data_IF_957930311000
#
_entry.id   IF_957930311000
#
_cell.length_a   1.000
_cell.length_b   1.000
_cell.length_c   1.000
_cell.angle_alpha   90.00
_cell.angle_beta   90.00
_cell.angle_gamma   90.00
#
_symmetry.space_group_name_H-M   'P 1'
#
loop_
_entity.id
_entity.type
_entity.pdbx_description
1 polymer ?
#
# COMPACT_ATOMS: atom_id res chain seq x y z
N UNK A 1 -5.45 -55.21 0.43
CA UNK A 1 -4.64 -54.41 1.01
C UNK A 1 -4.51 -54.01 2.28
N UNK A 2 -2.94 -53.66 2.50
CA UNK A 2 -2.36 -53.24 3.98
C UNK A 2 -2.81 -51.70 3.95
N UNK A 3 -3.18 -51.18 5.36
CA UNK A 3 -3.00 -50.09 6.16
C UNK A 3 -1.84 -48.87 5.41
N UNK A 4 -1.03 -49.17 5.04
CA UNK A 4 0.04 -48.87 4.53
C UNK A 4 0.06 -48.39 3.24
N UNK A 5 -0.98 -49.32 2.14
CA UNK A 5 -0.82 -49.04 0.88
C UNK A 5 -2.21 -47.76 0.74
N UNK A 6 -3.06 -47.78 1.50
CA UNK A 6 -4.22 -47.01 1.96
C UNK A 6 -4.06 -45.70 2.18
N UNK A 7 -2.29 -45.69 3.30
CA UNK A 7 -2.19 -44.33 3.25
C UNK A 7 -1.41 -43.69 2.50
N UNK A 8 -0.51 -44.49 1.56
CA UNK A 8 0.33 -43.97 0.54
C UNK A 8 -0.71 -43.10 -0.17
N UNK A 9 -1.85 -44.18 -1.08
CA UNK A 9 -2.79 -43.46 -1.81
C UNK A 9 -3.35 -41.97 -1.17
N UNK A 10 -3.64 -42.13 -0.28
CA UNK A 10 -4.34 -41.15 0.36
C UNK A 10 -3.14 -39.91 0.46
N UNK A 11 -2.00 -40.17 0.58
CA UNK A 11 -1.17 -39.23 0.52
C UNK A 11 -0.74 -38.13 -0.83
N UNK A 12 -0.68 -39.62 -1.99
CA UNK A 12 -0.47 -39.40 -3.67
C UNK A 12 -1.39 -38.61 -3.43
N UNK A 13 -2.91 -38.51 -3.49
CA UNK A 13 -4.24 -37.89 -3.73
C UNK A 13 -4.33 -36.96 -3.46
N UNK A 14 -3.60 -36.26 -2.31
CA UNK A 14 -3.50 -34.71 -1.16
C UNK A 14 -2.04 -34.21 -1.83
N UNK A 15 -1.23 -35.18 -2.28
CA UNK A 15 -0.03 -34.32 -2.75
C UNK A 15 -0.91 -33.63 -4.66
N UNK A 16 -1.62 -34.62 -4.85
CA UNK A 16 -1.90 -33.92 -6.23
C UNK A 16 -2.87 -32.47 -6.51
N UNK A 17 -3.60 -33.09 -5.69
CA UNK A 17 -4.41 -31.48 -5.05
C UNK A 17 -3.80 -30.31 -4.33
N UNK A 18 -3.02 -30.15 -3.66
CA UNK A 18 -2.39 -29.23 -3.41
C UNK A 18 -1.25 -28.99 -4.17
N UNK A 19 -0.68 -29.53 -5.27
CA UNK A 19 0.35 -29.05 -6.68
C UNK A 19 -0.43 -28.38 -7.28
N UNK A 20 -1.84 -28.64 -7.22
CA UNK A 20 -2.78 -27.94 -8.64
C UNK A 20 -3.05 -26.90 -7.92
N UNK A 21 -3.35 -26.55 -6.56
CA UNK A 21 -3.70 -25.33 -5.94
C UNK A 21 -2.46 -24.43 -6.07
N UNK A 22 -1.47 -24.52 -5.79
CA UNK A 22 -0.05 -24.14 -5.37
C UNK A 22 0.35 -23.53 -7.17
N UNK A 23 -0.07 -24.31 -8.03
CA UNK A 23 -0.07 -23.52 -9.07
C UNK A 23 -0.53 -22.80 -9.94
N UNK A 24 -1.82 -23.07 -9.31
CA UNK A 24 -3.07 -21.81 -9.70
C UNK A 24 -2.30 -20.59 -8.86
N UNK A 25 -2.31 -20.50 -7.69
CA UNK A 25 -1.86 -19.54 -7.18
C UNK A 25 -0.31 -18.82 -7.37
N UNK A 26 0.79 -19.63 -8.30
CA UNK A 26 1.49 -19.18 -8.85
C UNK A 26 1.52 -18.21 -9.87
N UNK A 27 0.68 -19.15 -10.75
CA UNK A 27 0.51 -18.49 -12.10
C UNK A 27 -0.58 -17.18 -12.01
N UNK A 28 -1.30 -17.13 -11.01
CA UNK A 28 -2.31 -15.94 -10.71
C UNK A 28 -1.72 -14.48 -9.89
N UNK A 29 -0.19 -14.93 -8.73
CA UNK A 29 0.59 -14.05 -8.59
C UNK A 29 1.20 -13.20 -10.01
N UNK A 30 2.36 -14.59 -10.72
CA UNK A 30 2.72 -14.00 -11.77
C UNK A 30 1.93 -13.09 -12.95
N UNK A 31 0.25 -13.21 -13.26
CA UNK A 31 0.03 -12.54 -13.77
C UNK A 31 -0.57 -11.68 -13.29
N UNK A 32 -0.44 -11.36 -11.74
CA UNK A 32 -0.75 -9.86 -11.34
C UNK A 32 0.75 -8.77 -10.93
N UNK A 33 1.71 -10.17 -10.88
CA UNK A 33 3.03 -9.26 -10.79
C UNK A 33 3.53 -8.52 -12.30
N UNK A 34 2.91 -8.85 -13.17
CA UNK A 34 3.47 -8.54 -14.29
C UNK A 34 2.55 -7.46 -15.26
N UNK A 35 1.55 -6.93 -14.03
CA UNK A 35 0.78 -6.05 -14.20
C UNK A 35 1.45 -4.74 -14.07
N UNK A 36 2.29 -4.91 -12.79
CA UNK A 36 3.14 -3.97 -11.87
C UNK A 36 4.39 -3.55 -12.74
N UNK A 37 4.72 -3.89 -13.86
CA UNK A 37 5.76 -2.91 -14.77
C UNK A 37 5.00 -2.25 -15.55
N UNK A 38 3.84 -2.02 -15.72
CA UNK A 38 3.25 -1.13 -16.66
C UNK A 38 2.98 0.50 -16.32
N UNK A 39 3.95 0.40 -14.64
CA UNK A 39 3.79 1.65 -13.78
C UNK A 39 5.24 2.35 -14.08
N UNK A 40 6.35 2.46 -15.11
CA UNK A 40 6.98 2.90 -15.34
C UNK A 40 6.60 4.47 -16.15
N UNK A 41 6.31 5.58 -15.38
CA UNK A 41 6.39 7.00 -15.72
C UNK A 41 7.17 7.23 -17.32
N UNK A 42 6.14 6.84 -18.33
CA UNK A 42 7.20 7.93 -19.23
C UNK A 42 7.19 8.79 -19.15
N UNK A 43 8.46 9.06 -19.43
CA UNK A 43 9.13 10.55 -18.99
C UNK A 43 8.93 11.14 -20.33
N UNK A 44 7.78 12.23 -20.18
CA UNK A 44 7.43 13.04 -21.18
C UNK A 44 8.75 13.86 -21.59
N UNK A 45 8.88 13.60 -22.85
CA UNK A 45 9.80 14.39 -23.81
C UNK A 45 9.79 16.10 -23.97
N UNK A 46 11.11 16.49 -23.45
CA UNK A 46 11.04 18.19 -23.12
C UNK A 46 10.46 18.47 -24.03
N UNK A 47 9.51 19.28 -24.19
CA UNK A 47 8.74 20.66 -25.10
C UNK A 47 9.33 21.52 -25.17
N UNK A 48 9.11 21.91 -26.28
CA UNK A 48 9.61 23.11 -26.49
C UNK A 48 8.76 24.08 -26.17
N UNK A 49 9.66 25.34 -25.49
CA UNK A 49 8.57 26.82 -24.80
C UNK A 49 7.84 27.38 -25.80
N UNK A 50 6.90 27.46 -25.72
CA UNK A 50 5.64 28.23 -26.34
C UNK A 50 5.81 29.33 -26.08
N UNK A 51 5.53 30.71 -26.72
CA UNK A 51 5.35 32.19 -26.21
C UNK A 51 3.74 32.46 -26.13
N UNK A 52 3.18 32.35 -24.87
CA UNK A 52 2.03 33.04 -24.48
C UNK A 52 1.31 34.48 -24.25
N UNK A 53 2.77 34.78 -23.77
CA UNK A 53 2.73 36.22 -22.98
C UNK A 53 3.91 37.01 -23.57
N UNK A 54 4.05 38.43 -23.31
CA UNK A 54 5.05 39.20 -23.49
C UNK A 54 6.28 39.32 -22.19
N UNK A 55 5.35 39.22 -21.29
CA UNK A 55 5.92 38.85 -20.14
C UNK A 55 7.10 37.79 -19.64
N UNK A 56 7.69 37.90 -19.64
CA UNK A 56 8.59 36.90 -19.03
C UNK A 56 8.66 36.04 -17.99
N UNK A 57 8.60 36.31 -17.10
CA UNK A 57 7.95 35.59 -16.04
C UNK A 57 6.69 34.96 -15.74
N UNK A 58 5.93 35.31 -16.15
CA UNK A 58 4.53 34.79 -16.51
C UNK A 58 4.61 33.67 -17.48
N UNK A 59 4.81 33.66 -18.80
CA UNK A 59 5.37 33.09 -19.81
C UNK A 59 6.20 31.29 -19.43
N UNK A 60 7.17 31.70 -18.22
CA UNK A 60 8.04 29.87 -17.60
C UNK A 60 6.58 29.74 -17.04
N UNK A 61 5.84 30.18 -16.22
CA UNK A 61 4.64 29.98 -15.65
C UNK A 61 4.08 29.04 -16.35
N UNK A 62 3.28 29.78 -17.23
CA UNK A 62 2.49 29.29 -17.90
C UNK A 62 3.42 27.97 -19.00
N UNK A 63 4.40 28.08 -19.48
CA UNK A 63 5.11 26.74 -20.08
C UNK A 63 5.15 25.11 -18.71
N UNK A 64 5.74 25.59 -17.38
CA UNK A 64 5.59 24.83 -16.07
C UNK A 64 4.12 24.02 -16.35
N UNK A 65 3.31 25.07 -16.23
CA UNK A 65 2.00 24.46 -16.15
C UNK A 65 1.18 23.85 -17.08
N UNK A 66 1.72 23.80 -18.46
CA UNK A 66 1.13 23.64 -19.42
C UNK A 66 1.09 22.10 -19.32
N UNK A 67 1.95 21.61 -18.96
CA UNK A 67 2.57 19.80 -18.52
C UNK A 67 1.24 19.78 -17.65
N UNK A 68 0.51 20.46 -16.73
CA UNK A 68 0.04 19.47 -15.85
C UNK A 68 -1.54 19.78 -16.18
N UNK A 69 -2.14 20.56 -17.33
CA UNK A 69 -3.47 21.16 -18.02
C UNK A 69 -3.20 19.63 -19.23
N UNK A 70 -2.20 18.57 -19.35
CA UNK A 70 -2.48 17.97 -20.26
C UNK A 70 -2.26 16.33 -19.61
N UNK A 71 -1.74 16.51 -18.10
CA UNK A 71 -1.95 14.67 -17.37
C UNK A 71 -4.24 15.74 -17.36
N UNK A 72 -5.08 14.47 -17.96
CA UNK A 72 -6.28 15.15 -18.33
C UNK A 72 -6.36 15.97 -16.90
N UNK A 73 -7.69 16.73 -17.18
CA UNK A 73 -8.70 17.29 -16.27
C UNK A 73 -9.61 16.37 -15.19
N UNK A 74 -9.17 14.61 -15.71
CA UNK A 74 -9.91 13.45 -15.34
C UNK A 74 -8.92 12.29 -14.54
N UNK A 75 -7.45 12.70 -15.09
CA UNK A 75 -6.27 12.06 -14.28
C UNK A 75 -6.31 11.63 -13.43
N UNK A 76 -6.63 10.75 -12.55
CA UNK A 76 -6.69 10.31 -11.04
C UNK A 76 -5.59 10.58 -10.09
N UNK A 77 -5.67 11.92 -10.02
CA UNK A 77 -4.09 11.62 -8.58
C UNK A 77 -3.38 10.68 -8.09
N UNK A 78 -2.51 10.19 -8.13
CA UNK A 78 -1.83 9.05 -7.69
C UNK A 78 -1.85 8.84 -6.13
N UNK A 79 -3.21 7.91 -6.04
CA UNK A 79 -3.31 7.14 -4.52
C UNK A 79 -2.62 6.53 -4.06
N UNK A 80 -2.41 6.66 -2.29
CA UNK A 80 -1.39 6.41 -1.66
C UNK A 80 -1.15 4.41 -2.08
N UNK A 81 -1.15 3.77 -2.90
CA UNK A 81 -1.20 2.28 -2.94
C UNK A 81 -1.98 1.08 -2.61
N UNK A 82 -3.45 1.89 -3.02
CA UNK A 82 -4.68 1.28 -3.33
C UNK A 82 -5.65 1.54 -3.69
N UNK A 83 -5.89 2.91 -4.66
CA UNK A 83 -6.40 2.83 -5.43
C UNK A 83 -7.30 4.18 -4.41
N UNK A 84 -8.58 4.67 -5.52
CA UNK A 84 -9.04 5.75 -4.68
C UNK A 84 -10.15 5.99 -3.51
N UNK A 85 -10.02 6.75 -2.30
CA UNK A 85 -10.83 6.45 -0.79
C UNK A 85 -11.99 6.39 -1.75
N UNK A 86 -13.11 5.81 -1.74
CA UNK A 86 -14.48 6.02 -1.85
C UNK A 86 -15.25 6.06 -0.77
N UNK A 87 -16.17 5.95 -0.77
CA UNK A 87 -17.55 5.93 0.46
C UNK A 87 -16.92 4.58 0.58
N UNK A 88 -16.97 3.67 0.23
CA UNK A 88 -17.23 2.26 0.49
C UNK A 88 -16.05 1.71 1.23
N UNK A 89 -15.13 2.68 1.12
CA UNK A 89 -13.64 2.26 1.51
C UNK A 89 -13.54 3.27 3.04
N UNK A 90 -14.41 3.30 2.93
CA UNK A 90 -14.48 4.91 4.62
C UNK A 90 -13.98 3.97 5.46
N UNK A 91 -14.66 2.44 5.69
CA UNK A 91 -14.56 1.35 6.72
C UNK A 91 -12.79 1.06 6.92
N UNK A 92 -12.40 0.82 5.70
CA UNK A 92 -10.67 0.59 6.24
C UNK A 92 -9.99 2.03 5.90
N UNK A 93 -10.23 3.16 5.62
CA UNK A 93 -9.66 4.64 6.20
C UNK A 93 -9.72 4.35 7.51
N UNK A 94 -11.01 4.32 8.32
CA UNK A 94 -11.92 4.11 9.78
C UNK A 94 -11.33 3.16 10.85
N UNK A 95 -10.96 1.74 10.13
CA UNK A 95 -10.48 0.91 10.85
C UNK A 95 -11.44 -0.05 11.05
N UNK A 96 -13.12 0.61 10.85
CA UNK A 96 -14.21 -0.31 11.12
C UNK A 96 -14.03 -2.03 11.29
N UNK A 97 -14.15 -2.98 12.27
CA UNK A 97 -14.65 -4.06 12.06
C UNK A 97 -12.73 -4.94 12.26
N UNK A 98 -11.95 -3.85 12.50
CA UNK A 98 -10.59 -4.65 12.84
C UNK A 98 -10.15 -4.63 14.47
N UNK A 99 -9.22 -5.78 15.16
CA UNK A 99 -9.30 -5.17 16.19
C UNK A 99 -8.15 -4.63 16.24
N UNK A 100 -7.89 -3.77 17.56
CA UNK A 100 -7.21 -2.47 17.60
C UNK A 100 -5.60 -2.58 17.51
N UNK A 101 -5.34 -3.87 17.68
CA UNK A 101 -3.86 -4.55 17.37
C UNK A 101 -3.94 -4.41 15.81
N UNK A 102 -4.74 -4.86 15.01
CA UNK A 102 -4.65 -5.19 13.50
C UNK A 102 -4.56 -3.77 12.90
N UNK A 103 -5.43 -2.82 13.08
CA UNK A 103 -5.02 -1.30 13.01
C UNK A 103 -3.65 -0.66 13.57
N UNK A 104 -3.20 -1.37 14.36
CA UNK A 104 -1.82 -0.59 14.49
C UNK A 104 -0.77 -1.08 13.68
N UNK A 105 -0.50 -2.29 13.04
CA UNK A 105 0.01 -3.16 12.36
C UNK A 105 -0.12 -2.62 10.98
N UNK A 106 -1.24 -2.47 10.78
CA UNK A 106 -1.54 -1.86 9.52
C UNK A 106 -1.00 -0.29 9.33
N UNK A 107 -1.30 0.09 10.32
CA UNK A 107 -0.66 1.87 9.99
C UNK A 107 1.00 1.70 10.54
N UNK A 108 1.51 0.42 10.65
CA UNK A 108 2.82 0.43 10.79
C UNK A 108 3.35 -0.23 9.83
N UNK A 109 2.68 -1.05 8.81
CA UNK A 109 3.20 -1.16 7.77
C UNK A 109 3.21 -0.12 6.68
N UNK A 110 1.93 0.90 6.78
CA UNK A 110 1.59 1.81 5.74
C UNK A 110 2.72 2.95 6.01
N UNK A 111 3.19 2.99 7.55
CA UNK A 111 4.15 4.20 7.51
C UNK A 111 5.67 3.87 6.90
N UNK A 112 6.07 2.49 7.13
CA UNK A 112 6.96 2.10 6.82
C UNK A 112 7.20 2.03 5.01
N UNK A 113 6.10 1.47 4.39
CA UNK A 113 6.32 1.71 3.12
C UNK A 113 6.06 3.41 2.52
N UNK A 114 5.65 3.67 3.46
CA UNK A 114 5.24 5.42 3.31
C UNK A 114 7.11 6.02 2.73
N UNK A 115 7.78 5.39 3.71
CA UNK A 115 9.05 5.41 4.20
C UNK A 115 10.15 5.17 3.23
N UNK A 116 9.59 4.40 2.63
CA UNK A 116 10.24 3.28 1.07
C UNK A 116 11.07 2.38 2.05
N UNK A 117 10.81 2.22 2.55
CA UNK A 117 12.02 1.03 3.38
C UNK A 117 10.69 -0.69 3.01
N UNK A 118 11.28 -1.47 3.45
CA UNK A 118 10.36 -2.99 3.45
C UNK A 118 10.41 -3.32 5.06
N UNK A 119 9.49 -4.25 5.54
CA UNK A 119 9.26 -4.60 7.17
C UNK A 119 10.67 -5.46 7.25
N UNK A 120 10.77 -6.02 6.38
CA UNK A 120 11.98 -6.89 6.58
C UNK A 120 13.54 -5.91 7.02
N UNK A 121 13.29 -4.57 6.41
CA UNK A 121 14.56 -3.44 6.81
C UNK A 121 14.98 -2.57 7.91
N UNK A 122 13.15 -3.07 8.41
CA UNK A 122 12.94 -2.14 9.84
C UNK A 122 13.60 -2.73 11.29
N UNK A 123 13.74 -1.95 12.11
CA UNK A 123 14.34 -3.22 13.09
C UNK A 123 13.47 -3.35 13.99
N UNK A 124 13.47 -4.84 14.55
CA UNK A 124 12.75 -4.96 15.57
C UNK A 124 11.96 -3.91 16.95
N UNK A 125 12.77 -3.33 17.08
CA UNK A 125 12.75 -2.32 18.33
C UNK A 125 11.81 -1.18 17.58
N UNK A 126 12.03 -0.95 16.29
CA UNK A 126 11.17 0.04 15.53
C UNK A 126 9.67 -0.40 15.50
N UNK A 127 9.56 -1.75 14.42
CA UNK A 127 8.49 -2.29 14.06
C UNK A 127 7.19 -2.16 15.72
N UNK A 128 8.18 -2.95 16.71
CA UNK A 128 7.55 -2.83 18.34
C UNK A 128 7.02 -1.60 18.24
N UNK A 129 7.61 -0.32 18.45
CA UNK A 129 7.09 1.10 18.84
C UNK A 129 6.14 1.36 18.01
N UNK A 130 5.98 0.77 16.79
CA UNK A 130 5.05 1.45 15.98
C UNK A 130 3.58 0.47 16.38
N UNK A 131 3.86 -0.02 16.71
CA UNK A 131 2.41 -1.07 17.01
C UNK A 131 2.14 -1.62 18.44
N UNK A 132 3.06 -1.04 19.39
CA UNK A 132 3.00 -0.53 20.68
C UNK A 132 1.91 0.04 21.02
N UNK A 133 0.94 -0.18 22.39
CA UNK A 133 -0.35 0.37 22.64
C UNK A 133 -0.24 1.36 23.74
N UNK A 134 0.31 2.59 23.50
CA UNK A 134 0.12 3.65 24.63
C UNK A 134 -1.00 4.37 25.30
N UNK A 135 -1.76 3.90 24.84
CA UNK A 135 -3.65 4.04 25.41
C UNK A 135 -3.18 4.57 27.00
N UNK A 136 -2.58 3.26 27.66
CA UNK A 136 -2.35 3.36 29.32
C UNK A 136 -1.42 5.09 29.42
N UNK A 137 -0.11 5.16 28.53
CA UNK A 137 0.76 6.50 28.67
C UNK A 137 0.06 7.82 28.29
N UNK A 138 -1.40 7.75 27.23
CA UNK A 138 -1.86 8.33 26.80
C UNK A 138 -2.96 9.07 28.50
N UNK A 139 -3.60 7.91 28.78
CA UNK A 139 -4.50 8.23 29.65
C UNK A 139 -4.08 9.00 31.02
N UNK A 140 -3.02 8.14 31.36
CA UNK A 140 -2.22 8.74 32.38
C UNK A 140 -1.26 10.46 32.15
N UNK A 141 -1.24 10.65 31.24
CA UNK A 141 -0.83 12.25 30.24
C UNK A 141 -2.14 13.22 30.37
N UNK A 142 -3.15 12.72 30.22
CA UNK A 142 -4.43 13.03 30.43
C UNK A 142 -5.11 13.47 31.91
N UNK A 143 -4.98 12.58 32.88
CA UNK A 143 -5.22 12.66 33.75
C UNK A 143 -4.24 13.64 34.30
N UNK A 144 -2.93 13.55 34.37
CA UNK A 144 -2.15 14.60 34.84
C UNK A 144 -2.53 16.31 34.29
N UNK A 145 -3.28 15.92 32.82
CA UNK A 145 -3.70 17.52 32.39
C UNK A 145 -4.83 18.06 32.97
N UNK A 146 -5.76 16.92 33.24
CA UNK A 146 -7.28 17.50 34.10
C UNK A 146 -6.81 17.59 35.17
N UNK A 147 -5.15 17.31 36.04
CA UNK A 147 -5.59 17.46 37.24
C UNK A 147 -6.15 16.71 38.41
N UNK A 148 -6.03 15.37 37.66
CA UNK A 148 -7.05 14.46 38.39
C UNK A 148 -5.68 13.47 38.67
N UNK A 149 -4.95 13.70 40.18
CA UNK A 149 -4.22 12.75 40.98
C UNK A 149 -4.33 12.03 41.58
#
# INVERSE_FOLDING_TARGET
>A
MTKKQLVKIIQEVVRREIKKEVNKIFIEEQKTSQKLTDVIPKVSKPREKVKYTKNKSLNDVLNETAGLSKKGEFDEYPTMGGGAFDSSRMSELMGYGNTDEVKRDMVAVDTIKKAGRSVDQVPDHVTNALTRDYSGLMKALDDKKKGIR
#
